data_IF_475741222588
#
_entry.id   IF_475741222588
#
_cell.length_a   1.000
_cell.length_b   1.000
_cell.length_c   1.000
_cell.angle_alpha   90.00
_cell.angle_beta   90.00
_cell.angle_gamma   90.00
#
_symmetry.space_group_name_H-M   'P 1'
#
loop_
_entity.id
_entity.type
_entity.pdbx_description
1 polymer ?
#
# COMPACT_ATOMS: atom_id res chain seq x y z
N UNK A 1 -18.06 8.28 -2.59
CA UNK A 1 -17.80 7.49 -3.63
C UNK A 1 -18.38 6.44 -4.48
N UNK A 2 -18.57 6.48 -5.51
CA UNK A 2 -19.46 5.80 -6.19
C UNK A 2 -19.05 4.47 -6.53
N UNK A 3 -19.94 3.15 -6.78
CA UNK A 3 -19.80 2.54 -6.50
C UNK A 3 -19.10 1.87 -7.69
N UNK A 4 -19.14 2.41 -8.84
CA UNK A 4 -17.78 2.13 -10.17
C UNK A 4 -16.36 2.12 -9.43
N UNK A 5 -16.09 3.48 -8.29
CA UNK A 5 -14.56 3.48 -8.14
C UNK A 5 -14.78 2.57 -6.86
N UNK A 6 -15.44 2.05 -6.19
CA UNK A 6 -15.83 1.30 -5.17
C UNK A 6 -15.37 -0.15 -5.89
N UNK A 7 -15.80 -0.58 -6.38
CA UNK A 7 -15.69 -1.82 -7.20
C UNK A 7 -14.55 -1.63 -8.38
N UNK A 8 -13.61 -0.25 -8.54
CA UNK A 8 -12.24 -0.44 -9.21
C UNK A 8 -11.17 -0.76 -8.13
N UNK A 9 -11.39 -0.12 -6.78
CA UNK A 9 -10.95 0.08 -5.96
C UNK A 9 -10.89 -1.43 -5.65
N UNK A 10 -11.85 -2.32 -5.74
CA UNK A 10 -11.72 -3.88 -4.67
C UNK A 10 -10.79 -5.05 -5.65
N UNK A 11 -11.12 -4.34 -7.09
CA UNK A 11 -10.64 -5.36 -8.03
C UNK A 11 -8.95 -5.03 -7.81
N UNK A 12 -8.60 -3.39 -7.67
CA UNK A 12 -6.83 -3.14 -7.30
C UNK A 12 -6.61 -3.75 -6.13
N UNK A 13 -7.30 -3.95 -4.93
CA UNK A 13 -6.77 -4.04 -3.84
C UNK A 13 -6.58 -5.87 -4.19
N UNK A 14 -7.32 -6.66 -4.77
CA UNK A 14 -7.59 -8.25 -4.86
C UNK A 14 -6.27 -8.56 -6.39
N UNK A 15 -5.61 -7.68 -6.76
CA UNK A 15 -4.95 -8.10 -8.15
C UNK A 15 -3.75 -8.83 -7.56
N UNK A 16 -3.38 -8.05 -6.18
CA UNK A 16 -2.49 -9.18 -5.62
C UNK A 16 -2.27 -9.33 -4.30
N UNK A 17 -1.38 -10.49 -3.38
CA UNK A 17 -1.36 -10.36 -2.22
C UNK A 17 -1.45 -9.01 -1.32
N UNK A 18 -0.06 -8.23 -2.11
CA UNK A 18 0.40 -7.08 -1.31
C UNK A 18 0.20 -5.74 -2.46
N UNK A 19 -0.58 -5.24 -1.56
CA UNK A 19 -1.03 -3.91 -2.69
C UNK A 19 -0.64 -2.28 -2.24
N UNK A 20 0.12 -1.56 -3.02
CA UNK A 20 0.44 0.01 -2.77
C UNK A 20 0.04 0.46 -3.26
N UNK A 21 -1.33 1.70 -2.86
CA UNK A 21 -1.40 2.88 -3.39
C UNK A 21 -0.24 4.14 -3.08
N UNK A 22 0.43 4.79 -4.31
CA UNK A 22 1.12 5.85 -3.80
C UNK A 22 0.82 6.95 -4.85
N UNK A 23 1.94 8.25 -4.77
CA UNK A 23 2.04 8.86 -5.84
C UNK A 23 3.34 8.37 -6.88
N UNK A 24 2.84 8.66 -7.78
CA UNK A 24 4.32 8.32 -8.65
C UNK A 24 4.28 6.58 -8.71
N UNK A 25 5.44 6.06 -9.43
CA UNK A 25 5.40 4.72 -9.40
C UNK A 25 6.89 4.41 -8.30
N UNK A 26 7.05 2.94 -8.15
CA UNK A 26 8.28 3.02 -7.57
C UNK A 26 9.74 2.87 -8.05
N UNK A 27 9.71 3.38 -9.56
CA UNK A 27 10.89 3.65 -10.12
C UNK A 27 11.16 5.68 -9.82
N UNK A 28 10.15 6.51 -10.24
CA UNK A 28 10.18 7.69 -9.84
C UNK A 28 9.20 7.98 -9.06
N UNK A 29 8.98 7.88 -7.37
CA UNK A 29 7.98 8.07 -6.64
C UNK A 29 8.13 9.46 -6.24
N UNK A 30 7.10 10.21 -6.40
CA UNK A 30 6.78 11.52 -6.60
C UNK A 30 6.23 12.16 -5.09
N UNK A 31 6.32 11.68 -3.90
CA UNK A 31 6.37 11.77 -2.79
C UNK A 31 7.55 11.22 -1.81
N UNK A 32 8.35 11.94 -0.90
CA UNK A 32 8.89 11.24 0.08
C UNK A 32 8.75 10.62 0.97
N UNK A 33 7.47 10.33 1.01
CA UNK A 33 6.45 9.17 1.87
C UNK A 33 6.33 8.19 1.15
N UNK A 34 5.81 7.95 -0.31
CA UNK A 34 5.74 7.11 -0.97
C UNK A 34 7.28 6.43 -1.08
N UNK A 35 8.13 7.03 -1.75
CA UNK A 35 9.61 6.90 -1.75
C UNK A 35 9.86 5.77 -0.35
N UNK A 36 9.64 6.35 1.11
CA UNK A 36 9.95 5.95 1.73
C UNK A 36 9.28 4.63 2.12
N UNK A 37 7.89 4.04 1.74
CA UNK A 37 7.43 2.70 1.25
C UNK A 37 7.95 1.72 0.71
N UNK A 38 8.32 2.41 -0.61
CA UNK A 38 8.90 1.59 -1.56
C UNK A 38 10.23 1.03 -1.23
N UNK A 39 11.00 1.93 -0.43
CA UNK A 39 12.35 1.28 0.09
C UNK A 39 12.12 0.32 0.83
N UNK A 40 10.75 0.72 1.87
CA UNK A 40 10.84 -0.62 3.26
C UNK A 40 10.40 -1.81 2.26
N UNK A 41 9.43 -1.70 1.37
CA UNK A 41 8.90 -2.88 1.05
C UNK A 41 10.03 -3.55 -0.07
N UNK A 42 10.72 -2.80 -0.25
CA UNK A 42 12.34 -3.20 -1.18
C UNK A 42 13.49 -4.22 -0.43
N UNK A 43 13.02 -3.61 0.88
CA UNK A 43 14.63 -4.07 2.12
C UNK A 43 13.70 -5.33 2.33
N UNK A 44 12.52 -5.84 2.26
CA UNK A 44 12.20 -6.85 2.67
C UNK A 44 11.77 -7.70 1.89
N UNK A 45 12.14 -7.33 0.30
CA UNK A 45 12.25 -7.98 -0.52
C UNK A 45 10.73 -8.47 -1.01
N UNK A 46 9.62 -7.86 -0.37
CA UNK A 46 8.38 -8.23 -0.83
C UNK A 46 7.87 -7.95 -2.19
N UNK A 47 7.01 -8.58 -2.89
CA UNK A 47 6.60 -8.63 -4.00
C UNK A 47 5.39 -8.16 -4.24
N UNK A 48 5.44 -6.55 -4.50
CA UNK A 48 3.94 -5.99 -4.40
C UNK A 48 3.72 -5.57 -6.22
N UNK A 49 2.29 -5.16 -5.88
CA UNK A 49 1.68 -4.35 -7.31
C UNK A 49 1.41 -2.89 -6.45
N UNK A 50 1.94 -1.55 -7.42
CA UNK A 50 1.69 0.12 -7.28
C UNK A 50 0.55 0.20 -8.15
N UNK A 51 0.05 1.40 -7.58
CA UNK A 51 -1.10 1.94 -8.80
C UNK A 51 -0.78 3.95 -8.20
N UNK A 52 -0.07 4.07 -9.45
CA UNK A 52 -0.38 5.62 -9.03
C UNK A 52 -1.49 6.69 -8.93
N UNK A 53 -1.76 7.24 -7.77
CA UNK A 53 -2.87 7.75 -7.48
C UNK A 53 -2.82 9.19 -8.37
N UNK A 54 -1.80 9.85 -8.45
CA UNK A 54 -1.64 10.94 -9.52
C UNK A 54 -2.13 10.92 -10.62
N UNK A 55 -2.34 9.67 -11.69
CA UNK A 55 -3.09 9.57 -12.93
C UNK A 55 -4.82 9.14 -12.64
N UNK A 56 -5.29 9.71 -11.42
CA UNK A 56 -6.93 9.11 -11.60
C UNK A 56 -7.35 10.06 -9.98
N UNK A 57 -7.76 10.81 -10.42
CA UNK A 57 -8.28 11.92 -9.07
C UNK A 57 -9.81 11.39 -8.20
N UNK A 58 -10.24 10.09 -9.30
CA UNK A 58 -11.25 9.88 -8.46
C UNK A 58 -10.42 8.50 -7.41
N UNK A 59 -9.70 8.04 -8.15
CA UNK A 59 -9.31 6.54 -7.41
C UNK A 59 -8.40 7.48 -6.21
N UNK A 60 -7.44 8.60 -6.30
CA UNK A 60 -7.06 9.10 -5.44
C UNK A 60 -7.90 9.88 -4.20
N UNK A 61 -9.02 10.14 -4.48
CA UNK A 61 -10.41 10.80 -3.52
C UNK A 61 -10.93 9.41 -3.24
N UNK A 62 -11.43 8.45 -3.31
CA UNK A 62 -11.89 6.90 -3.58
C UNK A 62 -11.21 6.01 -2.34
N UNK A 63 -9.53 5.87 -2.80
CA UNK A 63 -9.49 4.85 -1.61
C UNK A 63 -8.81 5.68 -0.27
N UNK A 64 -9.06 7.24 -0.39
CA UNK A 64 -9.19 7.70 1.19
C UNK A 64 -10.41 7.27 2.23
N UNK A 65 -11.62 7.71 0.84
CA UNK A 65 -12.85 7.56 1.55
C UNK A 65 -12.69 6.01 2.07
N UNK A 66 -12.73 4.87 1.08
CA UNK A 66 -12.74 3.32 0.95
C UNK A 66 -11.55 2.84 2.43
N UNK A 67 -10.48 3.70 2.97
CA UNK A 67 -9.95 3.34 3.79
C UNK A 67 -10.15 4.08 5.32
N UNK A 68 -11.08 5.07 4.88
CA UNK A 68 -11.04 5.52 6.25
C UNK A 68 -9.94 6.26 6.45
N UNK A 69 -8.59 6.68 5.91
CA UNK A 69 -7.35 7.09 5.85
C UNK A 69 -7.29 8.08 4.82
N UNK A 70 -7.13 9.35 5.69
CA UNK A 70 -6.76 10.62 4.49
C UNK A 70 -5.11 10.81 4.15
N UNK A 71 -4.43 9.73 4.18
CA UNK A 71 -3.18 9.89 2.99
C UNK A 71 -2.90 8.66 2.40
N UNK A 72 -1.98 9.40 1.29
CA UNK A 72 -1.18 8.48 0.60
C UNK A 72 0.49 8.57 0.77
N UNK A 73 0.98 7.27 0.98
CA UNK A 73 0.51 6.41 0.45
C UNK A 73 -0.18 4.89 1.70
N UNK A 74 -0.88 4.24 0.82
CA UNK A 74 -1.45 3.30 1.80
C UNK A 74 -0.92 1.85 1.22
N UNK A 75 -0.96 0.40 2.21
CA UNK A 75 -0.40 -0.76 1.53
C UNK A 75 -1.77 -1.41 2.45
N UNK A 76 -2.11 -2.57 1.77
CA UNK A 76 -2.99 -3.08 1.93
C UNK A 76 -2.57 -4.57 2.07
N UNK A 77 -2.51 -5.67 2.54
CA UNK A 77 -1.89 -7.06 2.38
C UNK A 77 -3.11 -8.21 2.65
N UNK A 78 -3.38 -8.87 1.87
CA UNK A 78 -4.41 -10.07 1.76
C UNK A 78 -5.98 -9.18 1.76
N UNK A 79 -6.24 -8.36 0.99
CA UNK A 79 -7.28 -7.11 1.53
C UNK A 79 -7.39 -6.32 2.44
N UNK A 80 -6.39 -6.70 3.56
CA UNK A 80 -6.46 -5.76 4.81
C UNK A 80 -5.39 -4.37 4.90
N UNK A 81 -6.06 -3.29 5.15
CA UNK A 81 -5.17 -2.28 4.98
C UNK A 81 -4.54 -2.51 6.56
N UNK A 82 -3.81 -2.09 5.66
CA UNK A 82 -2.57 -2.44 6.72
C UNK A 82 -1.75 -0.62 7.54
N UNK A 83 -1.84 0.20 6.43
CA UNK A 83 -1.81 1.15 7.07
C UNK A 83 -0.69 1.90 5.90
N UNK A 84 -0.24 3.54 6.40
CA UNK A 84 0.88 4.55 5.51
C UNK A 84 1.86 4.31 5.79
N UNK A 85 2.72 5.60 5.55
CA UNK A 85 4.33 5.81 5.90
C UNK A 85 4.46 5.64 7.16
N UNK A 86 3.77 6.18 8.05
CA UNK A 86 4.52 5.83 9.41
C UNK A 86 4.19 4.62 10.38
N UNK A 87 3.01 4.29 9.91
CA UNK A 87 2.60 3.19 10.63
C UNK A 87 3.62 1.53 9.75
N UNK A 88 3.58 1.43 9.06
CA UNK A 88 4.53 0.77 8.36
C UNK A 88 5.93 1.26 9.08
N UNK A 89 6.51 1.94 8.59
CA UNK A 89 7.93 2.81 9.68
C UNK A 89 7.92 2.04 11.19
N UNK A 90 6.79 1.80 11.75
CA UNK A 90 6.62 1.09 13.21
C UNK A 90 6.57 -0.15 12.93
N UNK A 91 6.32 -0.74 12.18
CA UNK A 91 6.07 -1.33 12.72
C UNK A 91 7.43 -2.38 12.08
N UNK A 92 8.10 -1.76 11.15
CA UNK A 92 9.59 -2.62 10.44
C UNK A 92 10.44 -2.04 11.63
N UNK A 93 10.16 -1.10 12.42
CA UNK A 93 11.36 -0.87 13.83
C UNK A 93 10.88 -1.83 14.73
N UNK A 94 9.76 -2.21 15.02
CA UNK A 94 9.48 -2.79 16.37
C UNK A 94 9.90 -4.55 16.00
N UNK A 95 9.44 -4.91 14.55
CA UNK A 95 9.84 -5.94 14.27
C UNK A 95 8.15 -6.92 14.07
N UNK A 96 7.12 -6.05 14.10
CA UNK A 96 5.82 -6.50 13.98
C UNK A 96 5.56 -7.07 12.93
N UNK A 97 6.48 -6.20 11.85
CA UNK A 97 6.06 -6.49 10.36
C UNK A 97 6.40 -8.12 9.82
N UNK A 98 7.34 -8.75 10.31
CA UNK A 98 8.16 -10.03 10.01
C UNK A 98 6.93 -10.98 10.36
N UNK A 99 5.77 -10.68 12.16
CA UNK A 99 4.93 -11.31 12.36
C UNK A 99 3.49 -11.29 11.55
N UNK A 100 3.24 -10.28 10.93
CA UNK A 100 2.19 -9.96 10.27
C UNK A 100 2.58 -10.57 8.95
N UNK A 101 3.80 -10.94 8.09
CA UNK A 101 3.67 -11.40 7.06
C UNK A 101 3.92 -12.65 6.83
N UNK A 102 4.51 -13.64 8.03
CA UNK A 102 4.37 -14.69 8.46
C UNK A 102 2.82 -14.99 8.65
N UNK A 103 1.98 -14.72 9.25
CA UNK A 103 0.73 -14.85 9.42
C UNK A 103 -0.14 -14.70 8.05
N UNK A 104 0.35 -13.68 7.24
CA UNK A 104 -1.03 -13.84 5.95
C UNK A 104 0.00 -14.79 5.19
N UNK A 105 0.66 -15.30 4.91
CA UNK A 105 1.87 -16.05 4.30
C UNK A 105 2.28 -15.45 3.00
N UNK A 106 3.00 -13.91 4.06
CA UNK A 106 3.87 -13.24 2.37
C UNK A 106 5.36 -14.20 2.77
N UNK A 107 5.44 -14.19 1.33
CA UNK A 107 7.67 -14.10 0.98
C UNK A 107 7.94 -12.83 1.34
N UNK A 108 8.82 -12.86 2.00
CA UNK A 108 9.85 -11.75 2.81
C UNK A 108 11.13 -12.60 3.02
N UNK A 109 12.11 -11.25 2.77
CA UNK A 109 13.76 -11.82 3.30
C UNK A 109 14.43 -10.41 3.60
N UNK A 110 14.56 -10.78 5.02
CA UNK A 110 15.55 -9.40 5.24
C UNK A 110 17.03 -9.54 5.73
#
# INVERSE_FOLDING_TARGET
MNNETKDKIEKMIKSNDVVLFMKGTPDFPQCGFSANVVGLLNNLNIQYTSYDVLQDDLLRQGIKDYSSWPTIPQVYIKDEFIGGCDILNELVSSGEIESILKEKEISFNV
#
